data_IF_950839903477
#
_entry.id   IF_950839903477
#
_cell.length_a   1.000
_cell.length_b   1.000
_cell.length_c   1.000
_cell.angle_alpha   90.00
_cell.angle_beta   90.00
_cell.angle_gamma   90.00
#
_symmetry.space_group_name_H-M   'P 1'
#
loop_
_entity.id
_entity.type
_entity.pdbx_description
1 polymer ?
#
# COMPACT_ATOMS: atom_id res chain seq x y z
N UNK A 1 23.31 -18.82 -8.82
CA UNK A 1 22.06 -19.16 -7.83
C UNK A 1 22.14 -20.58 -8.36
N UNK A 2 22.11 -21.61 -7.46
CA UNK A 2 22.13 -22.83 -7.13
C UNK A 2 20.82 -23.39 -7.13
N UNK A 3 20.17 -24.47 -7.39
CA UNK A 3 17.96 -24.75 -7.12
C UNK A 3 18.05 -24.43 -6.17
N UNK A 4 18.64 -24.78 -5.09
CA UNK A 4 18.80 -24.78 -3.71
C UNK A 4 18.52 -23.60 -2.95
N UNK A 5 19.57 -22.73 -3.65
CA UNK A 5 19.70 -20.90 -2.83
C UNK A 5 18.07 -20.38 -3.78
N UNK A 6 17.66 -21.06 -4.64
CA UNK A 6 16.17 -20.37 -5.25
C UNK A 6 15.31 -20.82 -4.43
N UNK A 7 15.07 -21.97 -3.92
CA UNK A 7 13.90 -22.74 -3.02
C UNK A 7 14.11 -22.33 -1.59
N UNK A 8 15.62 -22.17 -0.87
CA UNK A 8 15.20 -21.32 0.44
C UNK A 8 14.48 -19.82 0.05
N UNK A 9 15.17 -18.86 -0.84
CA UNK A 9 14.55 -17.21 -0.95
C UNK A 9 13.41 -17.91 -1.37
N UNK A 10 12.56 -18.83 -2.01
CA UNK A 10 10.92 -18.80 -1.63
C UNK A 10 10.32 -19.42 -0.80
N UNK A 11 10.88 -20.21 0.01
CA UNK A 11 10.55 -20.31 1.23
C UNK A 11 10.54 -19.28 2.51
N UNK A 12 11.50 -18.40 2.51
CA UNK A 12 11.59 -17.46 3.40
C UNK A 12 10.69 -15.66 2.87
N UNK A 13 10.50 -16.03 1.58
CA UNK A 13 9.30 -14.89 0.86
C UNK A 13 7.94 -15.85 1.37
N UNK A 14 7.74 -16.83 1.29
CA UNK A 14 6.80 -17.38 1.55
C UNK A 14 6.34 -16.97 3.38
N UNK A 15 7.35 -17.16 3.66
CA UNK A 15 7.23 -16.67 5.39
C UNK A 15 6.71 -14.91 5.86
N UNK A 16 7.48 -14.43 5.21
CA UNK A 16 7.23 -12.61 4.81
C UNK A 16 5.81 -12.46 4.55
N UNK A 17 5.45 -13.26 3.56
CA UNK A 17 4.01 -12.85 3.03
C UNK A 17 3.12 -13.53 4.36
N UNK A 18 2.97 -14.59 4.64
CA UNK A 18 2.25 -14.92 5.87
C UNK A 18 2.24 -14.16 6.92
N UNK A 19 3.46 -13.25 7.02
CA UNK A 19 3.82 -12.69 8.27
C UNK A 19 2.84 -11.36 8.10
N UNK A 20 3.03 -10.87 6.98
CA UNK A 20 2.22 -9.26 6.62
C UNK A 20 0.43 -9.70 6.54
N UNK A 21 0.34 -10.95 6.31
CA UNK A 21 -1.20 -11.42 6.11
C UNK A 21 -1.37 -11.40 7.43
N UNK A 22 -1.14 -11.95 8.44
CA UNK A 22 -1.13 -11.74 9.61
C UNK A 22 -1.64 -9.90 10.53
N UNK A 23 -0.31 -9.65 9.84
CA UNK A 23 -0.53 -7.95 10.62
C UNK A 23 -1.65 -7.54 9.91
N UNK A 24 -1.83 -8.09 8.77
CA UNK A 24 -3.43 -7.35 8.04
C UNK A 24 -4.65 -7.74 8.70
N UNK A 25 -4.70 -9.31 8.69
CA UNK A 25 -5.90 -9.41 9.68
C UNK A 25 -5.91 -8.75 11.54
N UNK A 26 -4.57 -8.37 11.72
CA UNK A 26 -4.98 -8.18 13.24
C UNK A 26 -5.24 -6.61 13.26
N UNK A 27 -4.48 -5.94 11.99
CA UNK A 27 -5.05 -4.79 11.75
C UNK A 27 -6.62 -4.19 11.52
N UNK A 28 -6.84 -4.76 10.52
CA UNK A 28 -8.38 -5.44 10.06
C UNK A 28 -9.25 -5.78 11.68
N UNK A 29 -8.62 -6.06 12.51
CA UNK A 29 -9.54 -6.49 13.74
C UNK A 29 -8.97 -5.09 14.92
N UNK A 30 -8.36 -4.19 14.98
CA UNK A 30 -7.94 -2.86 15.47
C UNK A 30 -8.83 -2.10 15.10
N UNK A 31 -9.25 -2.12 13.78
CA UNK A 31 -10.15 -0.91 12.56
C UNK A 31 -11.43 -1.16 13.04
N UNK A 32 -11.75 -2.80 13.35
CA UNK A 32 -13.47 -3.27 13.78
C UNK A 32 -13.73 -2.32 14.63
N UNK A 33 -12.29 -2.47 15.73
CA UNK A 33 -12.69 -1.99 16.88
C UNK A 33 -12.93 -0.46 17.31
N UNK A 34 -12.06 0.36 16.14
CA UNK A 34 -11.90 1.78 16.26
C UNK A 34 -13.16 2.17 15.52
N UNK A 35 -13.62 1.50 14.46
CA UNK A 35 -15.23 1.78 14.03
C UNK A 35 -16.37 2.16 14.76
N UNK A 36 -16.17 0.69 15.79
CA UNK A 36 -17.17 0.41 16.66
C UNK A 36 -17.25 1.80 17.64
N UNK A 37 -15.94 2.27 17.96
CA UNK A 37 -15.72 3.26 18.80
C UNK A 37 -16.22 4.57 18.35
N UNK A 38 -15.89 4.55 16.92
CA UNK A 38 -16.45 6.05 15.82
C UNK A 38 -18.18 6.04 16.26
N UNK A 39 -18.33 5.05 15.94
CA UNK A 39 -20.06 4.79 15.95
C UNK A 39 -20.48 5.02 16.98
N UNK A 40 -19.85 4.49 18.19
CA UNK A 40 -20.46 4.87 19.74
C UNK A 40 -20.29 6.81 19.90
N UNK A 41 -19.04 7.04 19.31
CA UNK A 41 -18.75 8.56 19.62
C UNK A 41 -20.06 9.49 18.86
N UNK A 42 -20.01 8.75 17.44
CA UNK A 42 -21.48 9.62 16.50
C UNK A 42 -22.72 9.39 17.27
N UNK A 43 -23.39 8.27 17.81
CA UNK A 43 -23.90 7.97 18.46
C UNK A 43 -24.39 8.81 20.05
N UNK A 44 -23.22 9.61 20.61
CA UNK A 44 -23.22 10.00 22.19
C UNK A 44 -23.12 11.62 21.40
N UNK A 45 -23.68 12.25 20.21
CA UNK A 45 -23.68 13.60 19.46
C UNK A 45 -22.47 14.39 20.02
N UNK A 46 -21.35 13.79 19.66
CA UNK A 46 -19.99 14.68 20.04
C UNK A 46 -19.41 15.14 18.90
N UNK A 47 -19.32 16.31 18.71
CA UNK A 47 -19.25 16.92 16.82
C UNK A 47 -17.68 16.43 16.48
N UNK A 48 -18.03 15.49 15.15
CA UNK A 48 -16.80 15.48 14.75
C UNK A 48 -16.12 16.58 13.47
N UNK A 49 -16.06 17.31 13.50
CA UNK A 49 -15.33 18.17 12.54
C UNK A 49 -14.82 17.63 11.73
N UNK A 50 -14.84 17.00 10.36
CA UNK A 50 -13.35 17.32 9.44
C UNK A 50 -14.48 18.03 8.54
N UNK A 51 -13.98 19.29 8.22
CA UNK A 51 -14.39 19.34 7.16
C UNK A 51 -13.06 19.55 6.05
N UNK A 52 -12.85 18.92 4.97
CA UNK A 52 -12.18 19.28 3.82
C UNK A 52 -12.50 18.90 2.12
N UNK A 53 -13.23 20.46 2.20
CA UNK A 53 -14.05 20.35 0.31
C UNK A 53 -12.44 20.83 -0.20
N UNK A 54 -12.09 20.87 -1.69
CA UNK A 54 -12.15 21.58 -2.86
C UNK A 54 -11.71 20.70 -4.07
N UNK A 55 -12.67 20.74 -4.74
CA UNK A 55 -12.38 19.69 -5.80
C UNK A 55 -11.41 20.88 -6.90
N UNK A 56 -10.89 20.24 -7.58
CA UNK A 56 -10.16 21.43 -8.73
C UNK A 56 -8.35 21.70 -8.51
N UNK A 57 -7.52 20.89 -8.03
CA UNK A 57 -6.26 20.44 -8.20
C UNK A 57 -5.60 19.29 -7.66
N UNK A 58 -6.45 18.23 -7.85
CA UNK A 58 -5.61 17.25 -6.81
C UNK A 58 -4.81 16.23 -7.78
N UNK A 59 -5.15 16.16 -9.11
CA UNK A 59 -3.92 14.89 -10.21
C UNK A 59 -2.82 15.97 -9.96
N UNK A 60 -2.59 16.53 -10.15
CA UNK A 60 -1.15 18.00 -10.40
C UNK A 60 -0.53 17.34 -8.99
N UNK A 61 -1.60 17.99 -7.99
CA UNK A 61 -0.70 17.58 -6.16
C UNK A 61 -0.65 16.42 -5.70
N UNK A 62 -1.50 15.51 -6.31
CA UNK A 62 -0.76 14.15 -6.18
C UNK A 62 0.30 13.61 -7.46
N UNK A 63 0.34 13.69 -8.10
CA UNK A 63 1.56 13.50 -9.16
C UNK A 63 2.58 13.95 -8.64
N UNK A 64 3.09 15.31 -8.03
CA UNK A 64 3.58 16.07 -7.52
C UNK A 64 4.55 15.20 -5.80
N UNK A 65 3.35 14.75 -5.57
CA UNK A 65 3.14 14.04 -3.93
C UNK A 65 4.15 12.75 -4.07
N UNK A 66 4.01 11.54 -5.35
CA UNK A 66 4.19 10.49 -5.98
C UNK A 66 5.68 10.73 -6.21
N UNK A 67 6.10 11.95 -6.83
CA UNK A 67 7.42 12.03 -7.12
C UNK A 67 8.38 11.89 -5.62
N UNK A 68 7.93 13.04 -4.91
CA UNK A 68 8.11 13.53 -3.68
C UNK A 68 8.33 12.28 -2.64
N UNK A 69 7.53 11.22 -2.97
CA UNK A 69 7.59 9.82 -2.29
C UNK A 69 8.81 8.87 -2.77
N UNK A 70 8.98 8.68 -4.31
CA UNK A 70 9.78 8.47 -4.85
C UNK A 70 11.64 8.57 -4.73
N UNK A 71 11.70 10.06 -4.37
CA UNK A 71 12.66 10.84 -4.22
C UNK A 71 13.18 10.60 -2.78
N UNK A 72 12.63 10.67 -1.70
CA UNK A 72 12.61 10.02 -0.58
C UNK A 72 13.63 8.39 -0.32
N UNK A 73 13.54 7.72 -1.27
CA UNK A 73 13.90 6.24 -1.38
C UNK A 73 15.43 6.52 -1.55
N UNK A 74 15.93 6.23 -0.68
CA UNK A 74 17.62 6.42 -0.59
C UNK A 74 18.04 5.33 -1.65
N UNK A 75 17.75 3.67 -1.71
CA UNK A 75 18.06 2.95 -2.48
C UNK A 75 17.81 3.09 -4.00
N UNK A 76 19.17 3.29 -4.82
CA UNK A 76 19.07 3.56 -6.05
C UNK A 76 18.22 2.43 -7.00
N UNK A 77 18.49 1.24 -6.84
CA UNK A 77 17.83 0.25 -7.35
C UNK A 77 16.46 0.14 -7.18
N UNK A 78 15.80 0.33 -6.10
CA UNK A 78 14.31 0.38 -5.61
C UNK A 78 14.17 1.81 -6.35
N UNK A 79 14.57 2.75 -6.41
CA UNK A 79 14.06 4.10 -7.05
C UNK A 79 13.91 4.12 -8.66
N UNK A 80 15.03 2.54 -9.31
CA UNK A 80 14.82 3.17 -10.78
C UNK A 80 13.75 1.89 -10.68
N UNK A 81 13.56 1.04 -10.09
CA UNK A 81 12.25 -0.26 -10.35
C UNK A 81 11.11 0.85 -10.20
N UNK A 82 11.00 1.69 -9.34
CA UNK A 82 9.52 2.50 -8.63
C UNK A 82 8.97 3.04 -10.46
N UNK A 83 10.45 4.02 -10.46
CA UNK A 83 10.30 4.52 -12.04
C UNK A 83 9.38 4.27 -13.37
N UNK A 84 9.63 2.99 -13.13
CA UNK A 84 9.27 2.16 -14.15
C UNK A 84 7.64 1.63 -14.40
N UNK A 85 7.32 1.83 -13.08
CA UNK A 85 5.75 1.66 -12.76
C UNK A 85 4.71 2.26 -13.13
N UNK A 86 3.44 1.60 -13.64
CA UNK A 86 2.22 1.98 -14.03
C UNK A 86 2.13 3.47 -12.44
N UNK A 87 1.12 4.71 -12.96
CA UNK A 87 0.70 5.33 -11.74
C UNK A 87 -0.33 4.70 -10.78
N UNK A 88 -1.31 3.79 -11.17
CA UNK A 88 -1.91 3.05 -10.73
C UNK A 88 -0.87 2.05 -9.88
N UNK A 89 -0.29 1.54 -10.08
CA UNK A 89 0.53 0.80 -9.29
C UNK A 89 1.16 1.27 -8.43
N UNK A 90 1.76 2.41 -8.80
CA UNK A 90 2.73 3.59 -7.92
C UNK A 90 1.91 4.07 -6.62
N UNK A 91 1.03 4.27 -6.71
CA UNK A 91 -0.58 4.77 -6.09
C UNK A 91 -0.21 4.05 -5.04
N UNK A 92 -0.69 2.56 -5.20
CA UNK A 92 -1.30 1.34 -4.09
C UNK A 92 -0.20 1.44 -3.72
N UNK A 93 1.63 1.24 -3.94
CA UNK A 93 2.31 0.90 -3.51
C UNK A 93 2.74 2.47 -2.28
N UNK A 94 2.57 3.52 -2.74
CA UNK A 94 2.54 4.75 -1.65
C UNK A 94 1.99 4.57 -0.67
N UNK A 95 0.08 4.29 -1.03
CA UNK A 95 -0.93 4.24 0.04
C UNK A 95 -0.56 3.49 0.87
N UNK A 96 0.44 2.03 0.56
CA UNK A 96 0.88 1.07 1.12
C UNK A 96 2.03 1.53 2.42
N UNK A 97 2.70 2.02 1.58
CA UNK A 97 4.00 1.80 2.20
C UNK A 97 4.87 3.25 2.53
N UNK A 98 4.21 4.71 2.60
CA UNK A 98 4.18 6.08 2.82
C UNK A 98 3.20 5.63 3.84
N UNK A 99 2.02 5.53 3.34
CA UNK A 99 0.66 6.19 4.37
C UNK A 99 0.15 4.87 5.31
N UNK A 100 0.54 3.85 5.26
CA UNK A 100 0.42 2.93 5.91
C UNK A 100 -1.10 2.26 6.20
N UNK A 101 -1.72 2.40 5.10
CA UNK A 101 -2.80 1.73 4.39
C UNK A 101 -3.08 0.08 4.33
N UNK A 102 -4.11 -0.02 4.95
CA UNK A 102 -4.70 -1.78 4.61
C UNK A 102 -5.14 -1.64 3.25
N UNK A 103 -5.45 -2.80 2.76
CA UNK A 103 -5.59 -3.44 1.28
C UNK A 103 -6.95 -2.32 1.49
N UNK A 104 -8.01 -2.75 2.66
CA UNK A 104 -9.42 -2.36 2.39
C UNK A 104 -9.42 -0.91 2.54
N UNK A 105 -8.22 -0.06 3.21
CA UNK A 105 -8.43 1.29 3.05
C UNK A 105 -7.74 1.99 1.66
N UNK A 106 -7.38 1.17 1.52
CA UNK A 106 -6.42 1.46 -0.20
C UNK A 106 -8.04 1.48 -1.44
N UNK A 107 -8.36 0.48 -1.44
CA UNK A 107 -9.69 0.10 -2.03
C UNK A 107 -10.78 1.30 -1.81
N UNK A 108 -11.17 1.33 -0.48
CA UNK A 108 -12.42 2.41 -0.49
C UNK A 108 -11.71 4.06 -0.72
N UNK A 109 -10.07 4.58 -0.51
CA UNK A 109 -9.67 5.47 -1.17
C UNK A 109 -9.44 5.96 -2.58
N UNK A 110 -9.31 4.41 -3.07
CA UNK A 110 -9.29 4.42 -4.81
C UNK A 110 -10.71 4.08 -5.43
N UNK A 111 -11.61 4.35 -4.48
CA UNK A 111 -12.97 3.70 -5.04
C UNK A 111 -12.72 2.31 -6.33
N UNK A 112 -12.38 1.24 -5.36
CA UNK A 112 -12.17 0.02 -6.44
C UNK A 112 -12.64 -1.24 -5.29
N UNK A 113 -12.96 -2.26 -6.02
CA UNK A 113 -13.43 -3.52 -5.08
C UNK A 113 -11.88 -3.75 -4.17
N UNK A 114 -12.20 -4.23 -3.25
CA UNK A 114 -11.19 -5.07 -2.47
C UNK A 114 -10.09 -5.75 -2.89
N UNK A 115 -10.56 -7.18 -3.64
CA UNK A 115 -9.98 -7.94 -4.13
C UNK A 115 -9.17 -6.98 -5.66
N UNK A 116 -9.73 -6.19 -6.51
CA UNK A 116 -9.27 -5.56 -7.08
C UNK A 116 -8.04 -5.11 -6.53
N UNK A 117 -7.56 -4.09 -5.18
CA UNK A 117 -6.61 -3.27 -4.82
C UNK A 117 -5.55 -4.30 -4.02
N UNK A 118 -5.71 -5.77 -3.96
CA UNK A 118 -5.29 -7.05 -3.27
C UNK A 118 -4.24 -7.53 -4.61
N UNK A 119 -5.25 -7.61 -5.66
CA UNK A 119 -4.64 -8.01 -6.83
C UNK A 119 -3.43 -7.14 -7.42
N UNK A 120 -3.77 -5.45 -7.51
CA UNK A 120 -3.27 -4.45 -8.22
C UNK A 120 -1.98 -4.61 -7.08
N UNK A 121 -1.73 -4.53 -5.65
CA UNK A 121 -0.79 -4.62 -4.79
C UNK A 121 0.34 -6.06 -5.12
N UNK A 122 -0.34 -6.82 -4.87
CA UNK A 122 0.30 -8.31 -5.26
C UNK A 122 0.84 -7.51 -6.72
N UNK A 123 0.48 -7.53 -7.70
CA UNK A 123 1.12 -7.37 -8.77
C UNK A 123 2.23 -6.15 -9.27
N UNK A 124 2.02 -5.22 -8.31
CA UNK A 124 2.99 -4.26 -8.10
C UNK A 124 4.25 -4.95 -6.94
N UNK A 125 3.74 -5.14 -6.52
CA UNK A 125 4.91 -6.15 -5.35
C UNK A 125 5.83 -7.53 -6.28
N UNK A 126 5.11 -7.82 -7.46
CA UNK A 126 5.83 -8.98 -8.21
C UNK A 126 6.52 -8.59 -9.16
N UNK A 127 6.06 -7.27 -9.99
CA UNK A 127 7.36 -6.46 -10.55
C UNK A 127 8.11 -5.86 -10.02
N UNK A 128 7.78 -5.28 -8.56
CA UNK A 128 9.13 -4.66 -7.69
C UNK A 128 9.91 -5.74 -8.06
N UNK A 129 10.02 -7.17 -7.24
CA UNK A 129 10.42 -8.11 -7.05
C UNK A 129 11.53 -8.57 -8.28
N UNK A 130 10.49 -8.39 -9.75
CA UNK A 130 11.24 -8.63 -10.68
C UNK A 130 12.37 -7.83 -11.44
N UNK A 131 12.09 -6.70 -11.11
CA UNK A 131 12.79 -5.63 -11.51
C UNK A 131 14.30 -5.65 -10.44
N UNK A 132 14.07 -5.64 -9.33
CA UNK A 132 15.04 -5.90 -8.62
C UNK A 132 16.23 -6.75 -8.39
N UNK A 133 15.17 -8.50 -9.01
CA UNK A 133 16.21 -9.42 -9.17
C UNK A 133 17.09 -9.43 -10.64
N UNK A 134 16.71 -8.19 -11.97
CA UNK A 134 17.02 -8.08 -13.00
C UNK A 134 18.60 -7.28 -12.69
N UNK A 135 18.29 -6.07 -11.57
CA UNK A 135 19.21 -5.32 -11.31
C UNK A 135 20.35 -5.40 -10.73
N UNK A 136 20.22 -6.91 -10.20
CA UNK A 136 21.04 -7.71 -9.34
C UNK A 136 22.05 -8.25 -10.14
#
# INVERSE_FOLDING_TARGET
MSKEEKEIAYEEFKVVIEEEIKKEENNERKYYRHNISLEYLQSCDVPLESAENEQDSEVEKEAEKLMNFIDLISETSLLRALKNFKEEDLKVIELRYRFGLSINEIAIKLQIKDEAAKKKHQRAIKKLKASLEKNK
#
